data_IF_042977392330
#
_entry.id   IF_042977392330
#
_cell.length_a   1.000
_cell.length_b   1.000
_cell.length_c   1.000
_cell.angle_alpha   90.00
_cell.angle_beta   90.00
_cell.angle_gamma   90.00
#
_symmetry.space_group_name_H-M   'P 1'
#
loop_
_entity.id
_entity.type
_entity.pdbx_description
1 polymer ?
#
# COMPACT_ATOMS: atom_id res chain seq x y z
N UNK A 1 -27.75 -4.16 80.33
CA UNK A 1 -26.61 -3.82 79.81
C UNK A 1 -26.47 -4.99 78.77
N UNK A 2 -26.26 -4.92 77.66
CA UNK A 2 -25.66 -4.89 76.36
C UNK A 2 -24.91 -6.46 76.46
N UNK A 3 -24.86 -7.07 74.98
CA UNK A 3 -25.27 -6.48 72.99
C UNK A 3 -25.59 -7.43 72.34
N UNK A 4 -26.24 -7.59 71.43
CA UNK A 4 -26.35 -8.58 70.46
C UNK A 4 -25.50 -8.28 69.87
N UNK A 5 -24.67 -9.16 69.36
CA UNK A 5 -22.97 -9.19 68.33
C UNK A 5 -23.50 -10.22 67.12
N UNK A 6 -23.52 -8.51 66.16
CA UNK A 6 -24.09 -9.30 64.91
C UNK A 6 -22.92 -9.23 63.62
N UNK A 7 -22.65 -10.64 63.70
CA UNK A 7 -21.72 -11.24 62.59
C UNK A 7 -21.59 -10.28 61.36
N UNK A 8 -20.85 -9.79 61.13
CA UNK A 8 -20.91 -8.51 60.05
C UNK A 8 -19.88 -9.41 58.71
N UNK A 9 -20.50 -9.80 57.68
CA UNK A 9 -20.38 -10.50 56.32
C UNK A 9 -19.36 -9.25 55.66
N UNK A 10 -18.63 -9.43 55.80
CA UNK A 10 -17.47 -8.06 54.70
C UNK A 10 -15.89 -8.99 54.73
N UNK A 11 -15.66 -8.89 53.67
CA UNK A 11 -14.78 -9.70 52.76
C UNK A 11 -14.77 -10.07 51.14
N UNK A 12 -15.81 -9.87 50.47
CA UNK A 12 -15.45 -10.56 49.21
C UNK A 12 -15.64 -9.39 48.07
N UNK A 13 -15.55 -8.68 48.01
CA UNK A 13 -15.39 -7.41 46.84
C UNK A 13 -13.81 -6.79 46.28
N UNK A 14 -13.02 -7.02 47.06
CA UNK A 14 -11.76 -6.40 46.53
C UNK A 14 -11.07 -7.00 45.75
N UNK A 15 -11.09 -8.64 45.27
CA UNK A 15 -10.30 -9.43 44.35
C UNK A 15 -11.36 -9.23 42.74
N UNK A 16 -12.56 -9.27 42.61
CA UNK A 16 -13.74 -8.78 41.57
C UNK A 16 -13.43 -7.40 40.98
N UNK A 17 -13.06 -6.36 42.01
CA UNK A 17 -12.78 -5.01 40.97
C UNK A 17 -11.44 -5.04 40.68
N UNK A 18 -10.50 -6.19 41.14
CA UNK A 18 -9.03 -6.19 40.32
C UNK A 18 -9.58 -6.80 38.79
N UNK A 19 -10.11 -7.71 39.37
CA UNK A 19 -10.10 -8.35 37.75
C UNK A 19 -11.15 -7.88 36.74
N UNK A 20 -12.49 -7.20 37.32
CA UNK A 20 -13.16 -6.60 36.54
C UNK A 20 -12.08 -5.41 35.76
N UNK A 21 -11.48 -4.63 36.84
CA UNK A 21 -10.58 -3.68 36.04
C UNK A 21 -9.55 -4.16 35.07
N UNK A 22 -9.28 -5.11 35.21
CA UNK A 22 -8.34 -5.65 34.11
C UNK A 22 -9.23 -6.61 33.15
N UNK A 23 -10.21 -7.24 33.24
CA UNK A 23 -10.71 -7.71 32.14
C UNK A 23 -11.77 -6.33 31.40
N UNK A 24 -12.01 -5.56 31.75
CA UNK A 24 -12.61 -4.36 30.79
C UNK A 24 -11.66 -3.62 29.90
N UNK A 25 -10.38 -3.35 29.88
CA UNK A 25 -9.15 -3.07 28.85
C UNK A 25 -9.17 -5.11 27.76
N UNK A 26 -8.91 -5.36 28.04
CA UNK A 26 -9.16 -6.55 27.69
C UNK A 26 -9.91 -7.11 26.96
N UNK A 27 -11.63 -6.70 27.40
CA UNK A 27 -12.80 -6.71 26.25
C UNK A 27 -12.50 -5.63 25.30
N UNK A 28 -11.87 -4.43 25.23
CA UNK A 28 -11.63 -3.66 24.47
C UNK A 28 -10.83 -3.96 23.41
N UNK A 29 -9.86 -4.48 23.40
CA UNK A 29 -9.12 -5.01 22.64
C UNK A 29 -9.02 -6.27 21.82
N UNK A 30 -9.68 -6.93 22.46
CA UNK A 30 -10.38 -8.49 22.07
C UNK A 30 -11.23 -7.56 20.72
N UNK A 31 -12.30 -6.95 21.15
CA UNK A 31 -13.38 -6.78 20.35
C UNK A 31 -13.27 -5.37 19.22
N UNK A 32 -12.08 -4.69 19.56
CA UNK A 32 -11.33 -4.03 18.59
C UNK A 32 -10.72 -5.32 17.84
N UNK A 33 -9.83 -5.67 18.28
CA UNK A 33 -9.39 -7.20 17.12
C UNK A 33 -10.50 -7.90 16.39
N UNK A 34 -11.50 -8.50 16.97
CA UNK A 34 -12.38 -8.91 16.22
C UNK A 34 -13.35 -8.20 15.07
N UNK A 35 -13.61 -6.57 15.41
CA UNK A 35 -13.71 -5.76 14.48
C UNK A 35 -12.75 -5.67 13.23
N UNK A 36 -11.36 -5.10 13.24
CA UNK A 36 -10.34 -5.48 12.22
C UNK A 36 -10.23 -7.00 11.82
N UNK A 37 -10.65 -7.49 12.06
CA UNK A 37 -10.57 -9.18 11.46
C UNK A 37 -12.17 -9.26 10.38
N UNK A 38 -13.26 -8.45 10.71
CA UNK A 38 -13.85 -8.56 9.98
C UNK A 38 -14.28 -7.58 9.49
N UNK A 39 -13.42 -6.38 9.42
CA UNK A 39 -13.75 -5.38 8.20
C UNK A 39 -12.52 -4.87 7.67
N UNK A 40 -11.31 -5.62 6.38
CA UNK A 40 -9.57 -5.87 6.10
C UNK A 40 -10.00 -4.52 5.50
N UNK A 41 -10.99 -3.99 4.96
CA UNK A 41 -11.05 -2.41 4.39
C UNK A 41 -10.91 -1.44 4.95
N UNK A 42 -11.34 -1.03 6.33
CA UNK A 42 -11.46 0.13 6.91
C UNK A 42 -9.88 -0.60 7.56
N UNK A 43 -9.20 -0.88 7.76
CA UNK A 43 -7.67 -1.25 8.59
C UNK A 43 -7.59 -0.51 7.09
N UNK A 44 -6.95 -0.88 5.77
CA UNK A 44 -6.28 -0.50 4.92
C UNK A 44 -6.71 0.97 4.32
N UNK A 45 -7.57 1.48 4.75
CA UNK A 45 -7.79 2.75 4.30
C UNK A 45 -7.12 3.75 5.39
N UNK A 46 -7.15 3.74 6.77
CA UNK A 46 -6.53 3.94 7.43
C UNK A 46 -4.94 4.28 7.69
N UNK A 47 -4.61 3.22 7.33
CA UNK A 47 -2.96 2.78 6.84
C UNK A 47 -2.55 3.60 5.79
N UNK A 48 -3.23 3.33 5.26
CA UNK A 48 -2.50 4.52 3.48
C UNK A 48 -2.82 5.99 4.04
N UNK A 49 -4.08 6.23 4.56
CA UNK A 49 -4.54 8.06 4.77
C UNK A 49 -2.99 8.43 5.47
N UNK A 50 -2.97 7.47 6.51
CA UNK A 50 -1.85 7.88 7.99
C UNK A 50 -0.28 7.69 7.06
N UNK A 51 -0.06 6.60 6.05
CA UNK A 51 0.98 6.78 5.52
C UNK A 51 1.03 7.94 4.52
N UNK A 52 0.58 8.40 3.27
CA UNK A 52 0.73 9.28 2.74
C UNK A 52 0.31 10.72 3.91
N UNK A 53 -0.28 11.10 5.21
CA UNK A 53 0.05 12.10 5.91
C UNK A 53 1.62 12.31 6.37
N UNK A 54 2.07 10.93 6.50
CA UNK A 54 3.61 11.07 7.37
C UNK A 54 4.84 11.18 6.28
N UNK A 55 4.51 10.69 4.97
CA UNK A 55 5.22 10.93 3.75
C UNK A 55 5.35 12.55 3.09
N UNK A 56 4.17 13.26 3.79
CA UNK A 56 4.40 14.78 3.16
C UNK A 56 4.45 15.26 4.38
N UNK A 57 4.45 14.97 5.68
CA UNK A 57 5.19 15.97 6.87
C UNK A 57 6.90 15.19 7.22
N UNK A 58 7.50 14.21 6.75
CA UNK A 58 8.65 13.65 6.81
C UNK A 58 9.31 13.35 5.21
N UNK A 59 9.22 14.52 4.40
CA UNK A 59 9.48 14.02 2.92
C UNK A 59 11.22 13.51 3.17
N UNK A 60 11.33 12.34 2.84
CA UNK A 60 12.96 11.83 2.12
C UNK A 60 13.92 12.84 1.59
N UNK A 61 14.71 13.34 2.49
CA UNK A 61 15.95 14.18 1.93
C UNK A 61 16.67 13.68 0.73
N UNK A 62 16.50 14.66 -0.12
CA UNK A 62 17.12 14.05 -1.40
C UNK A 62 18.99 14.03 -1.07
N UNK A 63 19.51 12.72 -1.23
CA UNK A 63 20.99 12.53 -0.67
C UNK A 63 21.58 12.29 -1.77
N UNK A 64 22.63 13.32 -2.30
CA UNK A 64 22.82 13.03 -3.38
C UNK A 64 24.56 12.02 -3.56
N UNK A 65 24.19 11.93 -2.51
CA UNK A 65 26.05 10.78 -1.82
C UNK A 65 25.38 9.37 -1.99
N UNK A 66 23.98 9.26 -2.44
CA UNK A 66 23.52 7.68 -2.68
C UNK A 66 23.49 7.45 -3.88
N UNK A 67 24.24 6.23 -4.46
CA UNK A 67 23.77 5.67 -5.16
C UNK A 67 23.11 5.36 -5.97
N UNK A 68 21.85 5.60 -5.94
CA UNK A 68 20.35 5.29 -6.21
C UNK A 68 19.65 6.42 -7.00
N UNK A 69 19.76 6.54 -8.28
CA UNK A 69 18.52 7.38 -8.76
C UNK A 69 17.92 6.76 -9.51
N UNK A 70 16.17 7.10 -9.20
CA UNK A 70 15.11 7.05 -9.50
C UNK A 70 14.82 7.97 -10.49
N UNK A 71 14.46 7.48 -11.56
CA UNK A 71 13.93 7.92 -13.01
C UNK A 71 12.44 7.80 -13.35
N UNK A 72 11.73 9.08 -12.83
CA UNK A 72 10.42 8.73 -13.67
C UNK A 72 10.06 9.45 -14.81
N UNK A 73 9.14 8.54 -15.32
CA UNK A 73 8.64 8.99 -17.54
C UNK A 73 7.61 9.83 -16.82
N UNK A 74 7.62 11.34 -17.09
CA UNK A 74 6.68 12.29 -16.94
C UNK A 74 6.09 12.23 -18.61
N UNK A 75 5.56 13.11 -18.55
CA UNK A 75 4.03 13.03 -19.52
C UNK A 75 5.17 13.68 -20.95
N UNK A 76 5.98 14.72 -20.38
CA UNK A 76 7.17 15.43 -21.43
C UNK A 76 7.95 14.29 -22.20
N UNK A 77 8.49 13.07 -21.54
CA UNK A 77 9.12 12.09 -21.93
C UNK A 77 8.06 11.21 -22.44
N UNK A 78 7.19 10.88 -22.42
CA UNK A 78 5.37 10.92 -23.55
C UNK A 78 5.10 11.66 -24.67
N UNK A 79 5.28 12.55 -24.56
CA UNK A 79 5.15 13.25 -25.66
C UNK A 79 6.20 13.74 -26.60
N UNK A 80 7.47 13.18 -26.04
CA UNK A 80 8.54 12.90 -27.36
C UNK A 80 8.74 11.66 -27.66
N UNK A 81 8.88 10.72 -27.26
CA UNK A 81 9.08 9.08 -27.01
C UNK A 81 8.02 8.61 -27.85
N UNK A 82 6.14 9.23 -27.75
CA UNK A 82 5.29 8.51 -27.98
C UNK A 82 4.71 7.71 -26.55
N UNK A 83 3.32 6.85 -27.10
CA UNK A 83 3.11 6.47 -25.59
C UNK A 83 3.77 4.94 -25.19
N UNK A 84 3.85 5.03 -23.77
CA UNK A 84 4.18 3.88 -23.18
C UNK A 84 3.30 2.74 -22.98
N UNK A 85 3.60 1.73 -23.29
CA UNK A 85 5.11 0.56 -23.35
C UNK A 85 6.10 1.26 -24.61
N UNK A 86 6.71 1.36 -24.30
CA UNK A 86 7.97 1.41 -25.64
C UNK A 86 8.32 0.14 -26.38
N UNK A 87 8.73 0.09 -27.48
CA UNK A 87 9.34 -0.65 -28.39
C UNK A 87 10.54 -1.69 -27.33
N UNK A 88 10.74 -2.50 -27.22
CA UNK A 88 12.01 -3.31 -26.66
C UNK A 88 13.34 -2.92 -27.32
N UNK A 89 13.64 -2.99 -28.31
CA UNK A 89 14.70 -1.71 -29.09
C UNK A 89 14.74 -0.37 -28.28
N UNK A 90 14.04 0.48 -27.81
CA UNK A 90 14.15 1.48 -27.54
C UNK A 90 14.53 1.23 -26.19
N UNK A 91 14.23 0.29 -25.29
CA UNK A 91 14.37 0.15 -23.85
C UNK A 91 15.52 -0.37 -23.80
N UNK A 92 15.89 -1.39 -24.60
CA UNK A 92 17.57 -1.82 -24.71
C UNK A 92 18.59 -0.40 -25.12
N UNK A 93 18.53 0.43 -25.94
CA UNK A 93 19.12 1.47 -25.81
C UNK A 93 18.60 2.57 -25.18
N UNK A 94 17.95 2.25 -24.12
CA UNK A 94 18.36 3.38 -22.76
C UNK A 94 18.75 2.67 -21.71
N UNK A 95 18.86 1.42 -21.33
CA UNK A 95 19.18 0.50 -20.62
C UNK A 95 21.15 0.70 -20.75
N UNK A 96 21.55 0.66 -22.23
CA UNK A 96 22.65 0.46 -22.43
C UNK A 96 23.70 1.90 -21.93
N UNK A 97 22.72 3.10 -22.56
CA UNK A 97 23.01 4.33 -22.30
C UNK A 97 23.03 4.68 -20.53
N UNK A 98 22.02 3.98 -19.79
CA UNK A 98 22.30 3.59 -18.58
C UNK A 98 23.53 3.35 -17.61
N UNK A 99 23.33 1.96 -18.52
CA UNK A 99 25.11 1.14 -18.08
C UNK A 99 25.82 2.24 -18.16
N UNK A 100 25.79 2.43 -19.47
CA UNK A 100 27.84 3.68 -19.92
C UNK A 100 27.53 4.31 -19.02
N UNK A 101 26.64 5.36 -18.57
CA UNK A 101 26.68 6.34 -17.05
C UNK A 101 27.33 6.11 -16.06
N UNK A 102 27.44 4.37 -16.07
CA UNK A 102 27.63 3.88 -14.55
C UNK A 102 26.55 3.48 -13.83
N UNK A 103 25.68 3.05 -14.29
CA UNK A 103 24.32 2.42 -13.35
C UNK A 103 25.02 0.75 -13.31
N UNK A 104 25.24 0.31 -12.29
CA UNK A 104 25.71 -1.23 -11.69
C UNK A 104 24.51 -1.82 -12.07
N UNK A 105 23.16 -1.53 -11.48
CA UNK A 105 21.94 -2.05 -11.73
C UNK A 105 20.79 -1.18 -12.00
N UNK A 106 20.46 -1.71 -13.05
CA UNK A 106 18.59 -0.95 -13.39
C UNK A 106 17.79 -2.06 -12.78
N UNK A 107 16.81 -1.58 -12.38
CA UNK A 107 15.61 -2.45 -11.95
C UNK A 107 14.07 -1.07 -13.15
N UNK A 108 13.37 -1.97 -13.68
CA UNK A 108 12.52 -1.89 -14.37
C UNK A 108 11.19 -2.59 -13.59
N UNK A 109 10.10 -1.62 -13.39
CA UNK A 109 9.23 -1.59 -12.47
C UNK A 109 7.76 -1.86 -12.76
N UNK A 110 8.02 -1.89 -14.68
CA UNK A 110 6.62 -1.86 -15.03
C UNK A 110 6.81 -3.71 -15.83
N UNK A 111 5.53 -3.90 -16.28
CA UNK A 111 5.49 -5.28 -16.91
C UNK A 111 6.19 -5.23 -18.41
N UNK A 112 6.56 -5.94 -18.70
CA UNK A 112 7.07 -6.23 -20.11
C UNK A 112 6.35 -7.31 -20.23
N UNK A 113 5.83 -8.27 -20.02
CA UNK A 113 4.63 -8.69 -20.75
C UNK A 113 3.41 -8.13 -21.26
N UNK A 114 3.51 -7.77 -22.64
CA UNK A 114 2.99 -7.26 -23.58
C UNK A 114 1.31 -6.71 -23.09
N UNK A 115 0.92 -5.75 -23.24
CA UNK A 115 -0.33 -5.53 -23.41
C UNK A 115 -0.94 -4.38 -24.72
N UNK A 116 -1.21 -4.41 -25.01
CA UNK A 116 -2.56 -3.11 -25.81
C UNK A 116 -3.93 -4.01 -25.80
N UNK A 117 -4.34 -3.37 -24.88
CA UNK A 117 -6.47 -3.84 -25.05
C UNK A 117 -6.55 -3.03 -26.28
N UNK A 118 -6.81 -3.25 -27.13
CA UNK A 118 -7.45 -2.17 -28.10
C UNK A 118 -8.66 -1.10 -27.88
N UNK A 119 -7.84 0.36 -28.37
CA UNK A 119 -9.16 1.21 -27.87
C UNK A 119 -10.42 1.08 -28.83
N UNK A 120 -11.37 0.59 -28.28
CA UNK A 120 -12.61 -0.14 -29.08
C UNK A 120 -12.73 1.31 -30.60
N UNK A 121 -12.05 1.91 -30.83
CA UNK A 121 -12.43 3.04 -31.95
C UNK A 121 -11.74 2.95 -33.42
N UNK A 122 -11.13 2.01 -33.29
CA UNK A 122 -10.42 1.60 -34.92
C UNK A 122 -10.96 -0.45 -35.13
N UNK A 123 -12.54 -0.56 -35.44
CA UNK A 123 -12.83 -1.33 -36.13
C UNK A 123 -12.30 -1.06 -37.68
N UNK A 124 -11.49 -1.07 -38.37
CA UNK A 124 -11.20 -1.43 -39.83
C UNK A 124 -12.57 -2.43 -40.31
N UNK A 125 -12.96 -2.05 -40.84
CA UNK A 125 -14.07 -2.63 -41.82
C UNK A 125 -13.05 -3.97 -42.73
N UNK A 126 -13.03 -5.01 -42.38
CA UNK A 126 -12.30 -5.99 -43.42
C UNK A 126 -13.12 -6.65 -44.39
N UNK A 127 -13.61 -6.01 -45.34
CA UNK A 127 -14.36 -6.56 -46.61
C UNK A 127 -14.07 -7.60 -46.64
N UNK A 128 -15.23 -8.28 -47.45
CA UNK A 128 -15.62 -9.61 -48.00
C UNK A 128 -14.38 -10.10 -48.76
N UNK A 129 -13.90 -11.20 -48.82
CA UNK A 129 -12.90 -12.01 -49.54
C UNK A 129 -13.60 -12.10 -51.13
N UNK A 130 -13.02 -11.95 -52.19
CA UNK A 130 -13.71 -12.13 -53.26
C UNK A 130 -13.58 -13.82 -53.47
N UNK A 131 -14.41 -14.57 -54.23
CA UNK A 131 -14.59 -15.78 -54.43
C UNK A 131 -13.56 -16.37 -55.59
N UNK A 132 -12.99 -17.05 -54.96
CA UNK A 132 -12.03 -18.09 -56.19
C UNK A 132 -12.80 -18.96 -57.29
#
# INVERSE_FOLDING_TARGET
>A
MVSHSTKQKRGGSRLTTRLLRQLLPAVVVVTALLFDYFDPLLHSRIQHYAFDQLQQLSPAPYDAELPLRVIAIDDESLLHNGQWPWSRDRLSELLDRLTAMGAAVVVLTCSLQNPIAAHPSRRHKIGPCPPS
#
